data_IF_420048874927
#
_entry.id   IF_420048874927
#
_cell.length_a   1.000
_cell.length_b   1.000
_cell.length_c   1.000
_cell.angle_alpha   90.00
_cell.angle_beta   90.00
_cell.angle_gamma   90.00
#
_symmetry.space_group_name_H-M   'P 1'
#
loop_
_entity.id
_entity.type
_entity.pdbx_description
1 polymer ?
#
# COMPACT_ATOMS: atom_id res chain seq x y z
N UNK A 1 -66.38 2.26 -1.98
CA UNK A 1 -65.41 0.67 -2.03
C UNK A 1 -63.77 1.18 -2.36
N UNK A 2 -63.52 0.37 -0.71
CA UNK A 2 -62.07 0.57 -0.38
C UNK A 2 -61.93 -0.57 -0.87
N UNK A 3 -60.37 -0.85 -1.51
CA UNK A 3 -59.32 -1.52 -1.44
C UNK A 3 -58.53 -1.80 -0.38
N UNK A 4 -58.53 -3.13 0.00
CA UNK A 4 -57.68 -4.01 1.05
C UNK A 4 -56.41 -3.94 0.48
N UNK A 5 -55.55 -3.11 0.58
CA UNK A 5 -53.83 -3.33 0.58
C UNK A 5 -53.36 -4.08 1.44
N UNK A 6 -52.95 -5.46 0.83
CA UNK A 6 -52.08 -6.09 1.65
C UNK A 6 -50.69 -5.68 2.17
N UNK A 7 -50.31 -6.54 3.34
CA UNK A 7 -49.28 -6.34 3.96
C UNK A 7 -47.85 -6.90 3.10
N UNK A 8 -47.02 -6.79 2.73
CA UNK A 8 -45.69 -7.32 2.50
C UNK A 8 -45.24 -8.07 3.18
N UNK A 9 -44.86 -9.31 3.39
CA UNK A 9 -44.00 -10.18 4.31
C UNK A 9 -42.58 -9.11 4.40
N UNK A 10 -42.29 -9.96 5.64
CA UNK A 10 -40.55 -9.20 6.10
C UNK A 10 -39.69 -10.28 5.33
N UNK A 11 -38.88 -9.21 4.36
CA UNK A 11 -37.51 -10.33 3.98
C UNK A 11 -36.86 -10.64 5.29
N UNK A 12 -36.57 -11.96 5.30
CA UNK A 12 -36.01 -12.87 6.49
C UNK A 12 -34.17 -12.24 5.93
N UNK A 13 -33.42 -11.48 6.91
CA UNK A 13 -31.92 -11.25 6.08
C UNK A 13 -31.24 -12.62 5.67
N UNK A 14 -30.94 -12.78 4.58
CA UNK A 14 -30.34 -13.86 3.98
C UNK A 14 -29.03 -14.27 4.83
N UNK A 15 -28.69 -15.47 5.40
CA UNK A 15 -27.51 -15.78 6.43
C UNK A 15 -26.28 -15.35 5.47
N UNK A 16 -25.98 -13.95 5.33
CA UNK A 16 -24.31 -13.97 4.57
C UNK A 16 -23.39 -14.70 5.35
N UNK A 17 -23.53 -16.35 4.16
CA UNK A 17 -22.40 -17.17 4.55
C UNK A 17 -21.01 -16.05 3.95
N UNK A 18 -20.20 -16.08 5.19
CA UNK A 18 -19.07 -15.86 5.14
C UNK A 18 -18.53 -17.01 4.71
N UNK A 19 -17.71 -17.68 3.33
CA UNK A 19 -17.34 -18.90 3.11
C UNK A 19 -15.90 -19.23 3.80
N UNK A 20 -16.10 -20.33 4.53
CA UNK A 20 -14.47 -20.22 4.94
C UNK A 20 -13.38 -20.24 4.15
N UNK A 21 -12.71 -19.58 4.24
CA UNK A 21 -11.22 -19.52 3.51
C UNK A 21 -11.78 -18.64 2.06
N UNK A 22 -11.13 -17.74 2.21
CA UNK A 22 -11.13 -16.23 1.11
C UNK A 22 -9.08 -16.24 1.26
N UNK A 23 -8.96 -17.53 0.54
CA UNK A 23 -7.82 -18.24 0.51
C UNK A 23 -7.04 -16.30 -0.20
N UNK A 24 -5.46 -16.57 0.80
CA UNK A 24 -4.67 -15.13 -0.31
C UNK A 24 -4.57 -15.79 -1.83
N UNK A 25 -5.21 -15.88 -2.80
CA UNK A 25 -5.12 -16.41 -4.07
C UNK A 25 -4.29 -15.67 -4.81
N UNK A 26 -3.99 -14.48 -4.55
CA UNK A 26 -3.13 -13.32 -5.14
C UNK A 26 -2.15 -12.84 -4.48
N UNK A 27 -0.86 -13.00 -4.73
CA UNK A 27 0.62 -12.52 -3.88
C UNK A 27 0.36 -10.44 -3.77
N UNK A 28 0.02 -10.15 -2.83
CA UNK A 28 -0.10 -8.71 -2.90
C UNK A 28 0.40 -7.77 -3.54
N UNK A 29 0.33 -7.49 -4.20
CA UNK A 29 1.21 -6.42 -5.00
C UNK A 29 2.13 -5.43 -4.17
N UNK A 30 3.90 -4.93 -3.81
CA UNK A 30 3.79 -3.80 -3.43
C UNK A 30 3.33 -2.94 -3.84
N UNK A 31 3.28 -1.68 -2.82
CA UNK A 31 2.27 -0.34 -3.38
C UNK A 31 3.60 0.36 -3.09
N UNK A 32 4.42 0.53 -4.49
CA UNK A 32 5.46 1.79 -4.50
C UNK A 32 5.07 3.05 -5.09
N UNK A 33 5.47 4.08 -4.26
CA UNK A 33 5.49 5.36 -4.85
C UNK A 33 6.72 6.58 -4.81
N UNK A 34 6.94 7.40 -5.95
CA UNK A 34 8.61 8.00 -5.83
C UNK A 34 7.73 9.12 -5.34
N UNK A 35 8.29 10.32 -4.55
CA UNK A 35 8.26 11.65 -4.02
C UNK A 35 9.16 12.51 -3.78
N UNK A 36 8.82 13.66 -4.19
CA UNK A 36 10.06 14.68 -4.35
C UNK A 36 10.13 14.52 -3.08
N UNK A 37 12.12 15.02 -3.45
CA UNK A 37 12.93 14.99 -2.25
C UNK A 37 12.70 16.49 -1.67
N UNK A 38 12.66 17.47 -2.36
CA UNK A 38 12.36 18.75 -1.84
C UNK A 38 11.25 18.74 -1.13
N UNK A 39 10.58 18.00 -1.22
CA UNK A 39 9.46 18.34 -0.88
C UNK A 39 9.36 17.76 0.77
N UNK A 40 10.24 16.66 0.84
CA UNK A 40 9.64 15.75 1.70
C UNK A 40 10.82 16.23 3.10
N UNK A 41 12.45 16.56 2.70
CA UNK A 41 13.37 16.15 3.43
C UNK A 41 14.07 18.18 3.12
N UNK A 42 12.96 18.65 2.41
CA UNK A 42 13.64 20.43 1.94
C UNK A 42 14.64 20.94 1.02
N UNK A 43 14.64 21.59 0.88
CA UNK A 43 15.53 22.33 -0.57
C UNK A 43 16.51 22.45 -0.35
N UNK A 44 17.10 22.31 0.49
CA UNK A 44 18.78 22.06 0.51
C UNK A 44 19.16 20.30 0.71
N UNK A 45 18.01 19.65 0.24
CA UNK A 45 18.38 17.85 0.20
C UNK A 45 19.65 17.36 0.03
N UNK A 46 20.01 16.75 0.21
CA UNK A 46 21.63 16.28 -0.70
C UNK A 46 20.63 14.73 -1.66
N UNK A 47 19.75 14.39 -0.53
CA UNK A 47 18.91 13.12 -1.31
C UNK A 47 18.58 13.65 -2.97
N UNK A 48 18.56 12.54 -3.43
CA UNK A 48 18.23 12.59 -4.95
C UNK A 48 16.91 11.23 -5.26
N UNK A 49 16.81 10.46 -4.22
CA UNK A 49 15.63 9.89 -4.52
C UNK A 49 15.06 9.31 -3.06
N UNK A 50 13.59 9.68 -3.09
CA UNK A 50 12.88 8.84 -2.11
C UNK A 50 11.63 8.37 -2.89
N UNK A 51 11.77 7.02 -2.12
CA UNK A 51 10.52 6.27 -2.10
C UNK A 51 9.79 5.53 -1.26
N UNK A 52 8.59 5.77 -1.47
CA UNK A 52 7.56 5.03 -0.26
C UNK A 52 7.04 3.60 -1.02
N UNK A 53 7.60 2.76 -0.04
CA UNK A 53 7.22 0.95 0.21
C UNK A 53 6.64 1.12 0.99
N UNK A 54 5.31 0.36 0.45
CA UNK A 54 4.33 -0.76 1.14
C UNK A 54 4.43 -1.88 0.43
N UNK A 55 4.87 -3.13 1.65
CA UNK A 55 5.28 -4.60 0.77
C UNK A 55 4.17 -5.15 1.08
N UNK A 56 3.01 -4.92 2.02
CA UNK A 56 1.96 -5.73 2.21
C UNK A 56 0.59 -4.76 3.12
N UNK A 57 -0.25 -4.50 2.71
CA UNK A 57 -1.12 -3.84 3.61
C UNK A 57 -1.26 -3.78 5.00
N UNK A 58 -0.91 -4.99 5.45
CA UNK A 58 -0.58 -4.65 6.91
C UNK A 58 0.69 -4.43 7.34
N UNK A 59 1.51 -4.03 6.50
CA UNK A 59 2.75 -3.73 6.96
C UNK A 59 3.28 -2.34 7.33
N UNK A 60 3.84 -1.80 7.97
CA UNK A 60 4.28 -0.69 8.11
C UNK A 60 5.06 -0.09 6.44
N UNK A 61 4.63 1.10 6.26
CA UNK A 61 5.48 1.83 5.25
C UNK A 61 6.77 2.39 5.64
N UNK A 62 7.37 1.68 4.70
CA UNK A 62 9.12 1.74 4.33
C UNK A 62 9.19 3.34 3.35
N UNK A 63 10.16 4.25 4.05
CA UNK A 63 10.51 5.24 3.39
C UNK A 63 11.73 5.23 2.81
N UNK A 64 12.34 5.09 1.92
CA UNK A 64 13.62 4.63 1.54
C UNK A 64 14.25 6.05 0.75
N UNK A 65 15.60 6.23 1.22
CA UNK A 65 16.26 7.38 0.70
C UNK A 65 17.58 7.16 -0.35
N UNK A 66 17.63 7.64 -1.21
CA UNK A 66 19.02 7.51 -1.71
C UNK A 66 19.95 8.53 -1.95
N UNK A 67 21.23 8.78 -1.41
CA UNK A 67 22.16 9.83 -1.41
C UNK A 67 23.19 9.46 -1.83
N UNK A 68 24.51 10.46 -2.40
CA UNK A 68 25.69 9.91 -2.24
C UNK A 68 26.09 8.71 -1.53
N UNK A 69 25.87 8.40 -0.36
CA UNK A 69 26.24 6.86 0.50
C UNK A 69 25.32 5.88 0.16
N UNK A 70 23.89 5.87 -0.37
CA UNK A 70 23.80 4.66 -0.99
C UNK A 70 21.87 4.69 -1.00
N UNK A 71 21.69 3.65 -0.59
CA UNK A 71 19.93 3.50 -0.53
C UNK A 71 19.76 2.71 0.77
N UNK A 72 18.92 3.55 1.64
CA UNK A 72 18.67 3.44 2.57
C UNK A 72 17.40 3.22 3.23
N UNK A 73 16.58 2.37 4.32
CA UNK A 73 15.26 2.71 4.86
C UNK A 73 15.75 3.81 5.97
N UNK A 74 14.83 4.15 6.32
CA UNK A 74 14.77 5.49 7.81
C UNK A 74 14.83 4.65 8.91
N UNK A 75 13.98 3.30 9.24
CA UNK A 75 14.19 2.43 10.22
C UNK A 75 15.26 1.41 10.49
N UNK A 76 15.30 1.02 9.33
CA UNK A 76 16.30 -0.33 9.21
C UNK A 76 17.67 -0.13 8.38
N UNK A 77 17.85 1.33 8.02
CA UNK A 77 19.10 1.34 7.11
C UNK A 77 18.88 0.12 5.95
N UNK A 78 20.36 -0.47 5.62
CA UNK A 78 20.76 -0.74 4.34
C UNK A 78 20.57 -2.10 4.22
N UNK A 79 19.56 -2.74 5.60
CA UNK A 79 19.42 -4.49 5.65
C UNK A 79 18.13 -4.54 5.23
N UNK A 80 17.01 -3.20 4.45
CA UNK A 80 15.77 -3.24 4.49
C UNK A 80 15.20 -3.90 3.18
N UNK A 81 14.42 -4.95 3.18
CA UNK A 81 14.28 -5.55 2.00
C UNK A 81 13.51 -4.95 1.24
N UNK A 82 12.96 -3.86 1.85
CA UNK A 82 11.73 -2.82 1.09
C UNK A 82 12.95 -1.92 0.12
N UNK A 83 14.79 -1.62 0.81
CA UNK A 83 15.75 -1.35 -0.61
C UNK A 83 15.49 -1.90 -1.58
N UNK A 84 15.82 -3.55 -2.03
CA UNK A 84 15.77 -3.58 -3.15
C UNK A 84 14.27 -3.54 -4.02
N UNK A 85 12.76 -3.22 -3.41
CA UNK A 85 12.14 -2.54 -4.01
C UNK A 85 12.71 -1.78 -4.78
N UNK A 86 12.83 -0.55 -4.02
CA UNK A 86 13.39 1.22 -4.26
C UNK A 86 13.84 1.13 -5.54
N UNK A 87 15.30 0.49 -4.94
CA UNK A 87 16.10 0.31 -6.54
C UNK A 87 15.55 -0.01 -7.59
N UNK A 88 14.66 -1.01 -7.54
CA UNK A 88 14.36 -2.31 -8.63
C UNK A 88 13.16 -0.98 -9.55
N UNK A 89 12.58 -0.33 -8.90
CA UNK A 89 11.11 0.39 -9.13
C UNK A 89 12.04 1.64 -9.58
N UNK A 90 12.98 2.71 -9.43
CA UNK A 90 13.72 3.77 -10.15
C UNK A 90 14.39 3.02 -11.23
N UNK A 91 15.32 1.91 -11.19
CA UNK A 91 15.58 1.57 -11.90
C UNK A 91 15.09 1.44 -13.38
N UNK A 92 13.36 0.48 -13.10
CA UNK A 92 12.93 0.35 -13.86
C UNK A 92 12.06 1.40 -14.92
N UNK A 93 12.11 2.82 -14.17
CA UNK A 93 11.62 4.13 -14.77
C UNK A 93 12.54 5.06 -15.56
N UNK A 94 13.80 4.09 -15.63
CA UNK A 94 14.77 4.76 -16.70
C UNK A 94 14.83 4.54 -17.48
#
# INVERSE_FOLDING_TARGET
MMARSRPRPPVLPEPTVLPPGQLELFPERPHIERLNPKQVAGQRTAVTDIVRVRIRSTEPIHLIFHDRHGWYCETHGTSCIAVTYAKAFVQSAS
#
